data_IF_576775408845
#
_entry.id   IF_576775408845
#
_cell.length_a   1.000
_cell.length_b   1.000
_cell.length_c   1.000
_cell.angle_alpha   90.00
_cell.angle_beta   90.00
_cell.angle_gamma   90.00
#
_symmetry.space_group_name_H-M   'P 1'
#
loop_
_entity.id
_entity.type
_entity.pdbx_description
1 polymer ?
#
# COMPACT_ATOMS: atom_id res chain seq x y z
N UNK A 1 16.62 9.00 21.20
CA UNK A 1 15.76 8.43 20.92
C UNK A 1 15.90 7.39 19.69
N UNK A 2 15.72 7.11 19.61
CA UNK A 2 16.12 6.11 18.73
C UNK A 2 15.16 6.63 17.67
N UNK A 3 15.24 6.18 16.51
CA UNK A 3 15.04 6.71 15.75
C UNK A 3 14.32 5.68 15.19
N UNK A 4 13.68 5.54 14.80
CA UNK A 4 12.83 4.90 14.50
C UNK A 4 12.82 4.71 13.28
N UNK A 5 13.40 4.36 13.01
CA UNK A 5 14.06 4.06 12.43
C UNK A 5 13.31 3.19 11.64
N UNK A 6 13.03 3.13 10.65
CA UNK A 6 13.18 3.00 9.44
C UNK A 6 12.48 1.80 9.57
N UNK A 7 11.75 0.80 9.29
CA UNK A 7 11.00 -0.03 9.02
C UNK A 7 11.32 -0.23 7.60
N UNK A 8 12.54 -0.43 7.51
CA UNK A 8 13.48 -1.19 6.59
C UNK A 8 12.58 -1.72 5.42
N UNK A 9 12.72 -1.47 4.15
CA UNK A 9 12.56 -2.27 3.38
C UNK A 9 12.59 -4.04 3.18
N UNK A 10 13.69 -3.64 3.91
CA UNK A 10 14.08 -5.27 4.07
C UNK A 10 13.08 -6.27 4.73
N UNK A 11 12.54 -5.51 5.61
CA UNK A 11 11.68 -6.41 6.34
C UNK A 11 10.43 -6.21 5.37
N UNK A 12 10.02 -5.70 3.99
CA UNK A 12 9.13 -6.07 3.42
C UNK A 12 8.99 -7.65 3.09
N UNK A 13 7.59 -8.41 3.16
CA UNK A 13 7.59 -9.65 2.41
C UNK A 13 6.50 -9.96 1.93
N UNK A 14 7.35 -11.17 1.06
CA UNK A 14 6.19 -11.63 -0.28
C UNK A 14 4.45 -11.44 0.15
N UNK A 15 4.37 -11.64 1.07
CA UNK A 15 3.04 -11.55 1.52
C UNK A 15 2.15 -10.09 1.59
N UNK A 16 3.09 -8.67 1.57
CA UNK A 16 2.74 -7.61 1.83
C UNK A 16 2.27 -7.66 0.03
N UNK A 17 2.65 -8.23 -1.06
CA UNK A 17 2.16 -7.67 -1.96
C UNK A 17 0.00 -8.79 -1.97
N UNK A 18 -0.23 -8.02 -3.08
CA UNK A 18 -1.79 -8.35 -3.07
C UNK A 18 -1.83 -9.54 -4.43
N UNK A 19 -2.53 -10.55 -4.46
CA UNK A 19 -2.55 -11.35 -5.25
C UNK A 19 -3.92 -10.65 -6.12
N UNK A 20 -4.03 -10.21 -7.53
CA UNK A 20 -4.87 -10.13 -8.03
C UNK A 20 -5.18 -10.99 -9.30
N UNK A 21 -6.51 -11.30 -10.00
CA UNK A 21 -6.79 -12.02 -11.11
C UNK A 21 -7.25 -11.74 -12.01
N UNK A 22 -6.92 -11.81 -13.61
CA UNK A 22 -7.51 -11.24 -14.35
C UNK A 22 -7.73 -12.14 -15.46
N UNK A 23 -8.61 -12.16 -16.19
CA UNK A 23 -8.75 -12.79 -17.59
C UNK A 23 -8.72 -12.27 -18.74
N UNK A 24 -8.00 -13.21 -19.17
CA UNK A 24 -7.04 -12.39 -20.97
C UNK A 24 -7.93 -13.00 -21.76
N UNK A 25 -8.40 -12.63 -22.86
CA UNK A 25 -8.47 -13.85 -24.27
C UNK A 25 -7.43 -14.05 -25.13
N UNK A 26 -7.51 -14.76 -25.44
CA UNK A 26 -6.87 -16.29 -25.63
C UNK A 26 -5.79 -15.43 -26.94
N UNK A 27 -6.07 -14.72 -27.89
CA UNK A 27 -5.41 -14.14 -28.48
C UNK A 27 -4.09 -13.33 -28.32
N UNK A 28 -4.97 -12.74 -26.62
CA UNK A 28 -3.61 -11.29 -26.40
C UNK A 28 -2.78 -12.83 -25.56
N UNK A 29 -2.85 -13.74 -25.03
CA UNK A 29 -2.34 -14.72 -24.00
C UNK A 29 -1.63 -15.47 -25.48
N UNK A 30 -1.96 -15.53 -26.12
CA UNK A 30 -0.89 -16.03 -27.34
C UNK A 30 0.39 -15.66 -27.93
N UNK A 31 -0.21 -13.77 -27.65
CA UNK A 31 0.97 -12.93 -28.66
C UNK A 31 1.58 -12.70 -27.10
N UNK A 32 1.75 -12.77 -25.52
CA UNK A 32 2.43 -13.16 -25.15
C UNK A 32 3.06 -13.78 -24.30
N UNK A 33 2.60 -14.96 -24.97
CA UNK A 33 3.36 -16.38 -25.06
C UNK A 33 4.61 -16.33 -26.35
N UNK A 34 4.00 -16.04 -27.61
CA UNK A 34 5.12 -15.34 -28.54
C UNK A 34 6.50 -14.99 -27.85
N UNK A 35 6.14 -13.68 -27.61
CA UNK A 35 7.13 -12.92 -27.45
C UNK A 35 8.09 -13.86 -26.07
N UNK A 36 7.32 -14.36 -25.22
CA UNK A 36 8.05 -15.52 -23.88
C UNK A 36 9.03 -16.73 -24.88
N UNK A 37 8.55 -17.37 -26.04
CA UNK A 37 9.43 -17.97 -26.86
C UNK A 37 10.05 -16.99 -27.48
N UNK A 38 10.33 -16.28 -28.03
CA UNK A 38 10.94 -15.67 -28.45
C UNK A 38 11.87 -14.46 -28.01
N UNK A 39 12.37 -14.96 -26.83
CA UNK A 39 13.13 -14.54 -25.40
C UNK A 39 12.81 -13.25 -24.97
N UNK A 40 11.90 -12.34 -25.21
CA UNK A 40 11.37 -10.84 -25.38
C UNK A 40 11.46 -10.85 -23.96
N UNK A 41 11.13 -11.75 -22.84
CA UNK A 41 10.40 -11.68 -22.00
C UNK A 41 11.01 -13.50 -20.97
N UNK A 42 11.08 -13.30 -19.92
CA UNK A 42 11.64 -14.62 -19.06
C UNK A 42 10.03 -15.50 -19.25
N UNK A 43 9.23 -14.94 -18.71
CA UNK A 43 7.97 -15.39 -18.75
C UNK A 43 6.33 -14.63 -18.33
N UNK A 44 5.77 -15.19 -18.39
CA UNK A 44 4.17 -14.09 -18.43
C UNK A 44 4.20 -13.36 -17.83
N UNK A 45 4.62 -13.33 -16.24
CA UNK A 45 4.99 -12.56 -15.45
C UNK A 45 5.65 -11.64 -15.22
N UNK A 46 6.53 -11.64 -16.42
CA UNK A 46 7.57 -10.82 -16.75
C UNK A 46 6.86 -9.73 -17.41
N UNK A 47 6.59 -10.34 -18.35
CA UNK A 47 5.56 -9.53 -19.45
C UNK A 47 4.47 -8.42 -18.69
N UNK A 48 3.82 -9.19 -17.97
CA UNK A 48 2.63 -8.28 -17.57
C UNK A 48 3.10 -7.31 -16.42
N UNK A 49 4.54 -8.24 -15.10
CA UNK A 49 4.81 -6.72 -14.68
C UNK A 49 5.39 -5.37 -15.64
N UNK A 50 6.02 -5.78 -16.68
CA UNK A 50 6.70 -4.93 -17.65
C UNK A 50 5.70 -3.72 -17.95
N UNK A 51 4.65 -4.29 -18.54
CA UNK A 51 3.44 -3.49 -19.05
C UNK A 51 3.13 -2.78 -18.56
N UNK A 52 2.72 -3.01 -17.10
CA UNK A 52 1.92 -2.39 -15.38
C UNK A 52 3.05 -1.33 -15.26
N UNK A 53 4.08 -1.62 -15.29
CA UNK A 53 5.37 -0.62 -15.22
C UNK A 53 5.32 0.55 -16.17
N UNK A 54 5.50 0.17 -17.12
CA UNK A 54 5.02 0.73 -18.71
C UNK A 54 4.30 1.87 -18.73
N UNK A 55 2.95 1.26 -18.61
CA UNK A 55 1.30 2.18 -18.48
C UNK A 55 1.40 3.06 -17.02
N UNK A 56 2.23 2.89 -15.66
CA UNK A 56 1.95 3.42 -15.12
C UNK A 56 2.99 4.86 -15.08
N UNK A 57 4.04 4.64 -16.04
CA UNK A 57 4.95 5.70 -16.61
C UNK A 57 4.13 6.42 -17.14
N UNK A 58 3.52 5.98 -18.18
CA UNK A 58 2.68 7.31 -19.12
C UNK A 58 1.41 7.88 -18.07
N UNK A 59 1.30 7.52 -16.72
CA UNK A 59 0.69 7.94 -16.39
C UNK A 59 1.05 8.90 -15.25
N UNK A 60 2.31 9.13 -15.10
CA UNK A 60 3.07 9.48 -14.09
C UNK A 60 2.94 10.67 -13.35
N UNK A 61 2.92 11.17 -14.54
CA UNK A 61 2.89 12.92 -14.52
C UNK A 61 1.48 13.42 -13.22
N UNK A 62 0.48 12.81 -13.75
CA UNK A 62 -1.02 12.62 -13.64
C UNK A 62 -1.05 12.13 -11.77
N UNK A 63 -0.47 10.90 -11.68
CA UNK A 63 -0.08 10.54 -10.40
C UNK A 63 0.53 10.94 -9.15
N UNK A 64 1.50 12.13 -9.71
CA UNK A 64 2.56 12.82 -8.67
C UNK A 64 1.64 14.24 -8.78
N UNK A 65 0.71 14.70 -9.90
CA UNK A 65 0.42 15.71 -9.27
C UNK A 65 -0.82 15.45 -8.07
N UNK A 66 -1.68 14.23 -8.42
CA UNK A 66 -3.12 14.35 -7.75
C UNK A 66 -2.12 13.82 -6.26
N UNK A 67 -0.87 12.93 -6.23
CA UNK A 67 -0.70 12.67 -4.63
C UNK A 67 -0.09 14.05 -4.48
N UNK A 68 0.56 15.05 -4.96
CA UNK A 68 0.40 16.25 -4.15
C UNK A 68 -0.93 16.62 -3.72
N UNK A 69 -1.87 16.93 -5.06
CA UNK A 69 -3.31 17.41 -4.60
C UNK A 69 -3.71 17.34 -3.21
N UNK A 70 -3.71 15.63 -3.38
CA UNK A 70 -4.01 15.35 -1.79
C UNK A 70 -3.35 14.43 -0.34
N UNK A 71 -2.38 15.43 -1.11
CA UNK A 71 -1.09 14.83 0.02
C UNK A 71 -1.55 13.59 0.38
N UNK A 72 -1.21 12.65 -0.31
CA UNK A 72 -0.86 11.70 -0.27
C UNK A 72 0.61 11.13 0.04
N UNK A 73 1.09 10.32 0.92
CA UNK A 73 2.03 9.46 1.53
C UNK A 73 2.26 8.78 0.13
N UNK A 74 3.58 8.81 -0.64
CA UNK A 74 3.86 7.24 -1.77
C UNK A 74 4.50 6.78 -0.92
N UNK A 75 4.38 5.11 -0.76
CA UNK A 75 4.80 4.23 -0.48
C UNK A 75 4.61 3.35 0.73
N UNK A 76 4.96 2.99 1.65
CA UNK A 76 4.63 2.13 2.94
C UNK A 76 4.90 3.19 4.30
N UNK A 77 3.85 3.09 4.75
CA UNK A 77 4.22 3.38 6.35
C UNK A 77 3.57 2.55 7.47
N UNK A 78 4.12 2.61 8.38
CA UNK A 78 3.93 2.06 9.19
C UNK A 78 3.62 2.14 10.51
N UNK A 79 2.35 1.97 11.34
CA UNK A 79 2.19 2.42 12.63
C UNK A 79 2.14 1.49 13.91
N UNK A 80 3.02 1.63 14.92
CA UNK A 80 3.30 0.90 15.95
C UNK A 80 2.59 1.67 17.06
N UNK A 81 2.27 0.26 18.18
CA UNK A 81 1.48 1.28 19.37
C UNK A 81 2.26 2.27 20.11
N UNK A 82 3.89 2.49 19.81
CA UNK A 82 4.66 3.26 20.23
C UNK A 82 4.29 4.64 19.58
N UNK A 83 4.32 4.48 18.55
CA UNK A 83 3.72 5.89 17.66
C UNK A 83 2.44 6.51 17.77
N UNK A 84 1.67 5.66 17.91
CA UNK A 84 0.06 6.38 18.41
C UNK A 84 0.06 6.53 19.92
N UNK A 85 1.11 5.85 20.98
CA UNK A 85 0.79 6.47 22.17
C UNK A 85 1.66 8.34 22.04
N UNK A 86 2.30 8.02 21.45
CA UNK A 86 3.15 9.75 20.81
C UNK A 86 1.74 10.70 20.60
N UNK A 87 1.35 10.13 19.44
CA UNK A 87 0.15 11.40 19.04
C UNK A 87 -0.97 11.53 20.34
N UNK A 88 -1.54 10.33 21.04
CA UNK A 88 -1.87 10.22 22.02
C UNK A 88 -1.60 11.39 23.35
N UNK A 89 -0.51 11.29 23.55
CA UNK A 89 0.28 12.52 24.79
C UNK A 89 0.25 13.51 23.78
N UNK A 90 0.20 13.79 22.69
CA UNK A 90 0.79 15.18 22.02
C UNK A 90 -1.06 16.03 21.73
N UNK A 91 -2.17 14.91 22.03
CA UNK A 91 -3.35 14.90 22.22
C UNK A 91 -3.64 15.58 20.31
N UNK A 92 -3.33 14.94 19.47
CA UNK A 92 -3.69 15.35 18.34
C UNK A 92 -4.35 13.80 18.01
N UNK A 93 -4.82 14.34 16.50
CA UNK A 93 -5.34 13.15 15.32
C UNK A 93 -4.87 13.20 14.33
N UNK A 94 -4.46 11.64 14.14
CA UNK A 94 -3.70 11.05 12.93
C UNK A 94 -4.68 11.17 11.29
N UNK A 95 -4.54 11.57 10.61
CA UNK A 95 -4.75 11.80 9.18
C UNK A 95 -3.91 10.70 8.60
N UNK A 96 -4.35 9.58 8.13
CA UNK A 96 -3.66 8.57 7.31
C UNK A 96 -3.84 8.61 6.20
N UNK A 97 -2.83 9.15 5.14
CA UNK A 97 -3.45 9.10 3.95
C UNK A 97 -2.22 8.46 3.16
N UNK A 98 -2.34 7.45 2.14
CA UNK A 98 -1.57 6.49 1.56
C UNK A 98 -1.36 6.42 0.14
N UNK A 99 -0.41 6.30 -0.48
CA UNK A 99 -0.49 5.79 -1.56
C UNK A 99 0.06 4.44 -1.72
N UNK A 100 -0.27 3.31 -1.44
CA UNK A 100 1.04 2.02 -1.03
C UNK A 100 0.17 1.08 0.24
N UNK A 101 0.76 1.07 0.90
CA UNK A 101 0.60 -0.07 1.90
C UNK A 101 0.59 1.56 3.03
N UNK A 102 -0.51 0.81 4.04
CA UNK A 102 -0.43 1.63 5.52
C UNK A 102 -0.73 0.45 6.34
N UNK A 103 0.00 0.17 7.38
CA UNK A 103 0.09 -1.25 8.43
C UNK A 103 -0.05 -0.24 9.37
N UNK A 104 -1.15 -0.61 10.04
CA UNK A 104 -0.94 -0.33 11.56
C UNK A 104 -0.98 -1.82 12.31
N UNK A 105 0.05 -1.81 13.42
CA UNK A 105 1.13 -2.63 13.74
C UNK A 105 0.34 -3.93 15.09
N UNK A 106 0.49 -5.00 14.70
CA UNK A 106 -0.57 -6.43 15.90
C UNK A 106 -0.70 -5.49 17.61
N UNK A 107 0.01 -4.78 17.48
CA UNK A 107 0.19 -3.88 19.11
C UNK A 107 -0.38 -2.97 19.30
N UNK A 108 -0.73 -2.54 18.33
CA UNK A 108 -2.23 -1.36 18.55
C UNK A 108 -3.68 -2.10 18.78
N UNK A 109 -3.73 -1.24 20.03
CA UNK A 109 -5.06 -2.01 20.55
C UNK A 109 -6.38 -1.25 19.95
N UNK A 110 -7.30 -1.61 20.22
CA UNK A 110 -8.65 -0.85 19.36
C UNK A 110 -8.56 0.36 19.81
N UNK A 111 -8.80 0.70 21.56
CA UNK A 111 -9.15 1.61 21.64
C UNK A 111 -7.98 3.24 21.75
N UNK A 112 -6.49 2.30 21.90
CA UNK A 112 -5.89 3.63 21.19
C UNK A 112 -5.70 4.01 19.17
N UNK A 113 -6.36 2.78 18.88
CA UNK A 113 -6.46 3.21 17.61
C UNK A 113 -7.60 4.00 17.14
N UNK A 114 -8.78 4.01 18.06
CA UNK A 114 -9.89 4.88 18.19
C UNK A 114 -9.64 6.23 18.56
N UNK A 115 -8.46 6.24 19.77
CA UNK A 115 -8.23 7.58 19.81
C UNK A 115 -7.19 8.56 19.06
N UNK A 116 -6.79 7.72 18.43
CA UNK A 116 -5.61 8.75 17.95
C UNK A 116 -5.77 8.67 16.51
N UNK A 117 -6.59 7.79 15.65
CA UNK A 117 -7.05 7.39 13.84
C UNK A 117 -8.13 8.59 13.74
N UNK A 118 -7.94 9.40 13.07
CA UNK A 118 -9.25 10.33 12.91
C UNK A 118 -9.59 9.86 11.45
N UNK A 119 -8.82 9.40 10.27
CA UNK A 119 -9.37 9.44 9.41
C UNK A 119 -8.29 8.17 8.60
N UNK A 120 -8.88 7.28 8.19
CA UNK A 120 -8.07 6.48 6.68
C UNK A 120 -7.91 6.62 5.39
N UNK A 121 -7.44 7.54 4.44
CA UNK A 121 -7.08 7.17 3.14
C UNK A 121 -6.35 6.19 2.63
N UNK A 122 -6.75 4.82 2.09
CA UNK A 122 -5.36 4.82 1.27
C UNK A 122 -6.00 3.90 0.15
N UNK A 123 -4.96 4.16 -1.00
CA UNK A 123 -4.88 3.68 -2.16
C UNK A 123 -3.63 2.63 -2.47
N UNK A 124 -4.36 1.05 -2.75
CA UNK A 124 -3.28 -0.03 -2.19
C UNK A 124 -4.04 -0.54 -1.41
N UNK A 125 -3.46 -0.91 0.03
CA UNK A 125 -3.38 -1.90 0.72
C UNK A 125 -3.27 -1.14 2.35
N UNK A 126 -4.48 -1.69 3.43
CA UNK A 126 -4.32 -1.27 4.49
C UNK A 126 -4.33 -2.69 5.21
N UNK A 127 -3.15 -2.99 6.10
CA UNK A 127 -3.02 -4.17 6.84
C UNK A 127 -3.38 -3.62 8.89
N UNK A 128 -3.99 -4.75 9.40
CA UNK A 128 -4.71 -4.11 10.53
C UNK A 128 -5.27 -5.33 10.84
N UNK A 129 -5.26 -5.70 12.16
CA UNK A 129 -6.26 -6.70 12.76
C UNK A 129 -7.58 -6.46 12.05
N UNK A 130 -8.44 -7.49 12.78
CA UNK A 130 -9.88 -7.51 12.42
C UNK A 130 -10.13 -6.57 12.98
N UNK A 131 -10.28 -6.91 14.26
CA UNK A 131 -10.80 -5.86 15.49
C UNK A 131 -10.32 -4.34 15.10
N UNK A 132 -9.28 -3.77 14.85
CA UNK A 132 -9.01 -2.58 14.63
C UNK A 132 -9.57 -2.20 12.98
N UNK A 133 -9.85 -2.81 12.33
CA UNK A 133 -10.08 -2.53 10.84
C UNK A 133 -11.66 -2.44 11.41
N UNK A 134 -12.56 -2.96 12.03
CA UNK A 134 -13.60 -3.20 12.54
C UNK A 134 -14.04 -1.89 13.55
N UNK A 135 -13.22 -1.35 13.72
CA UNK A 135 -13.83 -0.13 14.79
C UNK A 135 -13.29 0.97 14.30
N UNK A 136 -12.36 1.03 13.31
CA UNK A 136 -11.92 1.89 12.39
C UNK A 136 -13.10 2.38 11.57
N UNK A 137 -13.84 1.29 10.88
CA UNK A 137 -14.96 0.97 9.57
C UNK A 137 -15.52 2.90 8.87
N UNK A 138 -16.00 3.13 9.85
CA UNK A 138 -16.46 4.65 9.40
C UNK A 138 -15.74 5.52 9.21
N UNK A 139 -14.52 5.74 9.32
CA UNK A 139 -13.01 6.41 9.48
C UNK A 139 -12.51 5.92 8.52
N UNK A 140 -12.82 4.64 7.63
CA UNK A 140 -11.75 4.53 6.31
C UNK A 140 -12.53 5.26 4.94
N UNK A 141 -11.96 6.04 4.40
CA UNK A 141 -12.50 6.47 2.98
C UNK A 141 -12.13 5.66 1.69
#
# INVERSE_FOLDING_TARGET
METKTVTPLARIKPSDAEKITINLGYVDLGQIDLLVTESFYSNRTDFIRTAIRNQLAVHGEVVKQAVARKMLVLGLQQFTAADLEAVRRAGDRLEIRVLGLAAIAADVSVELALETIGSITVLGALHASTAVKAALASRIR
#
